data_IF_898473623339
#
_entry.id   IF_898473623339
#
_cell.length_a   1.000
_cell.length_b   1.000
_cell.length_c   1.000
_cell.angle_alpha   90.00
_cell.angle_beta   90.00
_cell.angle_gamma   90.00
#
_symmetry.space_group_name_H-M   'P 1'
#
loop_
_entity.id
_entity.type
_entity.pdbx_description
1 polymer ?
#
# COMPACT_ATOMS: atom_id res chain seq x y z
N UNK A 1 -22.77 8.75 24.16
CA UNK A 1 -22.42 9.35 23.31
C UNK A 1 -21.54 10.81 23.64
N UNK A 2 -20.42 11.29 23.23
CA UNK A 2 -19.54 11.91 23.91
C UNK A 2 -18.51 11.92 22.54
N UNK A 3 -18.73 13.72 22.35
CA UNK A 3 -17.66 14.30 21.66
C UNK A 3 -17.56 13.04 20.40
N UNK A 4 -17.27 13.50 19.35
CA UNK A 4 -16.66 12.76 17.91
C UNK A 4 -15.94 14.26 17.18
N UNK A 5 -16.03 15.46 17.59
CA UNK A 5 -15.45 16.49 17.36
C UNK A 5 -13.89 16.93 16.99
N UNK A 6 -13.00 15.89 17.15
CA UNK A 6 -11.53 15.91 16.88
C UNK A 6 -11.14 14.73 16.02
N UNK A 7 -12.46 14.13 15.04
CA UNK A 7 -11.22 12.81 14.45
C UNK A 7 -12.34 12.81 12.67
N UNK A 8 -12.15 14.14 12.11
CA UNK A 8 -12.75 14.18 10.64
C UNK A 8 -11.24 14.37 9.57
N UNK A 9 -11.34 13.13 9.26
CA UNK A 9 -10.17 13.49 7.88
C UNK A 9 -10.92 14.24 6.47
N UNK A 10 -10.40 15.05 6.10
CA UNK A 10 -10.29 15.59 4.61
C UNK A 10 -10.33 14.45 3.60
N UNK A 11 -10.65 15.03 2.45
CA UNK A 11 -10.87 13.66 1.47
C UNK A 11 -9.41 13.60 0.74
N UNK A 12 -8.31 15.07 0.12
CA UNK A 12 -7.16 14.62 0.27
C UNK A 12 -5.90 13.80 1.26
N UNK A 13 -6.88 13.95 2.45
CA UNK A 13 -5.89 13.78 3.58
C UNK A 13 -6.06 11.99 3.87
N UNK A 14 -7.60 11.72 3.12
CA UNK A 14 -7.46 10.01 2.68
C UNK A 14 -7.37 9.71 1.62
N UNK A 15 -7.43 10.71 0.85
CA UNK A 15 -6.44 10.12 -0.57
C UNK A 15 -4.96 9.86 -0.32
N UNK A 16 -4.19 10.66 0.28
CA UNK A 16 -3.14 10.98 0.50
C UNK A 16 -2.29 9.34 1.26
N UNK A 17 -3.16 9.26 2.15
CA UNK A 17 -3.06 7.86 3.14
C UNK A 17 -2.95 6.64 2.30
N UNK A 18 -4.21 6.69 1.72
CA UNK A 18 -3.90 5.10 0.94
C UNK A 18 -2.51 5.24 -0.26
N UNK A 19 -2.52 6.18 -0.65
CA UNK A 19 -1.68 6.46 -1.57
C UNK A 19 -0.20 5.94 -0.81
N UNK A 20 0.06 6.85 -0.11
CA UNK A 20 1.70 6.33 1.05
C UNK A 20 1.56 5.21 1.41
N UNK A 21 0.68 4.40 1.84
CA UNK A 21 0.84 3.02 1.76
C UNK A 21 1.35 2.47 0.73
N UNK A 22 0.81 2.53 -0.80
CA UNK A 22 1.49 2.28 -1.78
C UNK A 22 3.19 2.11 -2.47
N UNK A 23 3.34 3.64 -1.90
CA UNK A 23 4.43 4.55 -2.69
C UNK A 23 5.77 3.67 -2.35
N UNK A 24 6.02 3.47 -1.12
CA UNK A 24 6.98 2.41 -1.02
C UNK A 24 7.40 1.39 -1.34
N UNK A 25 6.51 0.20 -1.50
CA UNK A 25 6.78 -0.85 -1.97
C UNK A 25 6.58 -0.94 -3.83
N UNK A 26 5.66 0.31 -4.12
CA UNK A 26 5.40 0.37 -5.82
C UNK A 26 6.71 1.27 -6.57
N UNK A 27 7.50 1.79 -5.75
CA UNK A 27 8.21 2.59 -6.68
C UNK A 27 9.84 2.13 -6.27
N UNK A 28 10.11 1.63 -5.20
CA UNK A 28 11.66 1.33 -4.79
C UNK A 28 11.67 -0.72 -4.62
N UNK A 29 10.53 -1.07 -4.49
CA UNK A 29 10.45 -2.91 -4.56
C UNK A 29 10.03 -3.52 -5.81
N UNK A 30 8.58 -2.90 -6.70
CA UNK A 30 8.07 -3.26 -7.69
C UNK A 30 9.13 -3.55 -9.05
N UNK A 31 9.61 -2.42 -9.27
CA UNK A 31 9.94 -2.64 -10.70
C UNK A 31 11.43 -3.34 -11.11
N UNK A 32 12.11 -4.15 -10.35
CA UNK A 32 13.06 -4.79 -10.53
C UNK A 32 12.44 -6.34 -11.07
N UNK A 33 12.04 -6.95 -10.00
CA UNK A 33 10.95 -7.94 -10.37
C UNK A 33 9.77 -8.11 -10.95
N UNK A 34 9.52 -7.04 -11.68
CA UNK A 34 8.28 -6.72 -12.66
C UNK A 34 9.39 -6.58 -14.47
N UNK A 35 10.28 -6.04 -13.76
CA UNK A 35 11.29 -5.81 -15.24
C UNK A 35 11.84 -6.89 -15.56
N UNK A 36 12.11 -8.37 -14.31
CA UNK A 36 12.70 -9.75 -14.55
C UNK A 36 11.58 -10.54 -15.53
N UNK A 37 10.19 -10.24 -14.68
CA UNK A 37 9.28 -11.09 -15.58
C UNK A 37 8.32 -11.03 -16.77
N UNK A 38 8.53 -9.23 -17.04
CA UNK A 38 7.81 -8.84 -17.85
C UNK A 38 8.74 -8.49 -18.95
N UNK A 39 9.84 -7.79 -18.48
CA UNK A 39 10.69 -7.22 -19.87
C UNK A 39 9.94 -5.76 -19.56
N UNK A 40 10.08 -5.01 -21.07
CA UNK A 40 9.93 -4.03 -20.94
C UNK A 40 8.48 -3.61 -21.17
N UNK A 41 7.56 -4.80 -20.77
CA UNK A 41 6.15 -5.07 -20.97
C UNK A 41 5.99 -5.01 -19.59
N UNK A 42 6.06 -4.41 -18.28
CA UNK A 42 6.12 -4.57 -17.46
C UNK A 42 4.53 -3.72 -17.18
N UNK A 43 5.27 -2.32 -17.57
CA UNK A 43 4.36 -1.27 -17.40
C UNK A 43 2.77 -1.76 -18.03
N UNK A 44 2.40 -2.92 -18.77
CA UNK A 44 1.06 -2.92 -18.69
C UNK A 44 0.67 -3.67 -17.71
N UNK A 45 1.40 -4.33 -16.91
CA UNK A 45 1.33 -5.22 -15.95
C UNK A 45 0.83 -4.23 -14.61
N UNK A 46 1.64 -2.75 -14.78
CA UNK A 46 1.32 -2.22 -13.42
C UNK A 46 -0.32 -1.57 -13.91
N UNK A 47 -0.35 -1.32 -14.73
CA UNK A 47 -2.19 -0.35 -15.07
C UNK A 47 -2.92 -1.98 -14.97
N UNK A 48 -3.18 -3.41 -15.57
CA UNK A 48 -3.80 -4.09 -15.43
C UNK A 48 -4.57 -4.70 -13.98
N UNK A 49 -2.89 -4.64 -12.99
CA UNK A 49 -3.34 -4.80 -11.74
C UNK A 49 -3.66 -3.78 -10.96
N UNK A 50 -3.33 -1.94 -11.37
CA UNK A 50 -4.24 -1.11 -10.95
C UNK A 50 -5.69 -1.10 -11.40
N UNK A 51 -6.19 -1.54 -12.36
CA UNK A 51 -7.74 -1.78 -13.10
C UNK A 51 -8.22 -2.85 -11.77
N UNK A 52 -7.44 -3.86 -11.20
CA UNK A 52 -8.22 -5.02 -10.67
C UNK A 52 -8.34 -4.19 -9.37
N UNK A 53 -7.03 -3.85 -8.93
CA UNK A 53 -7.49 -3.13 -7.33
C UNK A 53 -8.77 -2.00 -7.39
N UNK A 54 -8.66 -1.18 -8.23
CA UNK A 54 -9.32 -0.23 -8.29
C UNK A 54 -10.99 -0.74 -8.37
N UNK A 55 -11.23 -1.89 -9.15
CA UNK A 55 -12.56 -2.12 -8.82
C UNK A 55 -13.04 -2.92 -7.93
N UNK A 56 -11.83 -3.63 -6.90
CA UNK A 56 -11.82 -4.06 -5.65
C UNK A 56 -11.86 -2.73 -4.41
N UNK A 57 -11.76 -1.63 -4.39
CA UNK A 57 -11.46 -0.57 -4.08
C UNK A 57 -12.92 0.01 -3.80
N UNK A 58 -13.62 -0.18 -5.27
CA UNK A 58 -15.43 0.43 -5.27
C UNK A 58 -16.07 -0.71 -4.51
N UNK A 59 -15.69 -1.97 -5.07
CA UNK A 59 -16.46 -2.85 -3.96
C UNK A 59 -16.85 -2.83 -2.16
N UNK A 60 -15.02 -2.28 -2.09
CA UNK A 60 -15.45 -2.06 -0.59
C UNK A 60 -15.83 -0.66 -0.20
N UNK A 61 -15.83 0.27 -0.59
CA UNK A 61 -16.60 1.16 -0.80
C UNK A 61 -18.22 0.92 -1.42
N UNK A 62 -18.72 0.37 -1.80
CA UNK A 62 -20.18 -0.02 -1.60
C UNK A 62 -20.92 -0.87 -0.42
N UNK A 63 -20.15 -2.22 -0.12
CA UNK A 63 -20.09 -2.41 1.04
C UNK A 63 -20.12 -1.75 2.29
N UNK A 64 -19.30 -0.78 2.42
CA UNK A 64 -19.40 0.44 3.82
C UNK A 64 -20.83 1.44 2.93
N UNK A 65 -20.89 1.73 2.61
CA UNK A 65 -21.96 2.75 2.02
C UNK A 65 -22.98 1.86 2.51
N UNK A 66 -23.33 0.50 2.00
CA UNK A 66 -24.47 0.23 3.03
C UNK A 66 -24.34 -0.16 4.33
N UNK A 67 -23.41 -0.02 4.72
CA UNK A 67 -23.47 -0.67 6.58
C UNK A 67 -22.39 0.51 6.70
N UNK A 68 -23.71 1.86 6.72
CA UNK A 68 -22.32 3.15 7.33
C UNK A 68 -22.14 3.58 8.59
N UNK A 69 -22.95 2.50 10.13
CA UNK A 69 -22.58 2.36 11.32
C UNK A 69 -22.02 0.89 11.78
N UNK A 70 -21.67 0.11 11.10
CA UNK A 70 -21.07 -1.04 11.28
C UNK A 70 -19.38 -1.08 11.03
N UNK A 71 -18.47 -1.22 11.89
CA UNK A 71 -17.22 -1.55 11.72
C UNK A 71 -17.17 -2.49 11.06
N UNK A 72 -16.01 -3.47 10.48
CA UNK A 72 -15.65 -4.28 9.43
C UNK A 72 -15.80 -5.63 10.37
N UNK A 73 -15.99 -6.12 11.18
CA UNK A 73 -15.90 -7.42 12.48
C UNK A 73 -17.72 -6.96 12.75
N UNK A 74 -18.49 -6.17 12.52
CA UNK A 74 -19.77 -5.93 12.68
C UNK A 74 -20.14 -6.68 11.50
N UNK A 75 -19.68 -6.08 10.08
CA UNK A 75 -20.55 -6.21 8.69
C UNK A 75 -19.68 -7.83 8.56
N UNK A 76 -18.49 -8.37 9.11
CA UNK A 76 -18.61 -10.00 8.37
C UNK A 76 -18.97 -10.63 9.43
N UNK A 77 -19.59 -10.24 10.45
CA UNK A 77 -20.41 -11.21 11.66
C UNK A 77 -22.07 -11.29 11.50
N UNK A 78 -22.65 -10.18 10.40
CA UNK A 78 -23.51 -10.24 9.85
C UNK A 78 -24.01 -10.79 8.58
N UNK A 79 -23.38 -10.83 7.63
CA UNK A 79 -22.83 -11.66 6.31
C UNK A 79 -22.78 -12.75 6.70
N UNK A 80 -21.83 -13.18 7.59
CA UNK A 80 -21.56 -14.78 7.68
C UNK A 80 -21.66 -15.65 8.72
N UNK A 81 -22.59 -14.57 9.43
CA UNK A 81 -22.86 -15.39 11.02
C UNK A 81 -21.63 -14.96 12.19
N UNK A 82 -22.10 -15.52 13.42
CA UNK A 82 -21.01 -14.76 14.33
C UNK A 82 -19.59 -16.00 13.98
N UNK A 83 -19.99 -17.65 13.85
CA UNK A 83 -18.71 -18.42 14.25
C UNK A 83 -17.57 -17.77 13.21
N UNK A 84 -18.31 -18.27 11.68
CA UNK A 84 -17.75 -17.34 10.25
C UNK A 84 -17.04 -16.83 10.50
N UNK A 85 -17.52 -15.13 10.97
CA UNK A 85 -17.38 -13.86 10.52
C UNK A 85 -16.08 -13.67 11.67
N UNK A 86 -16.35 -14.47 12.77
CA UNK A 86 -15.21 -14.25 13.83
C UNK A 86 -13.59 -14.92 13.26
N UNK A 87 -14.00 -16.13 12.85
CA UNK A 87 -12.58 -16.71 12.24
C UNK A 87 -12.31 -15.49 10.96
N UNK A 88 -13.31 -15.30 9.99
CA UNK A 88 -12.81 -14.59 9.22
C UNK A 88 -11.97 -13.27 9.27
N UNK A 89 -12.08 -12.53 10.31
CA UNK A 89 -11.65 -11.16 11.49
C UNK A 89 -10.21 -12.01 11.89
N UNK A 90 -10.24 -12.58 12.52
CA UNK A 90 -8.82 -13.74 12.81
C UNK A 90 -7.71 -13.90 11.70
N UNK A 91 -8.52 -14.50 10.46
CA UNK A 91 -7.26 -14.59 9.40
C UNK A 91 -7.32 -13.37 9.26
N UNK A 92 -7.65 -12.76 9.00
CA UNK A 92 -7.81 -10.81 8.21
C UNK A 92 -6.76 -10.25 8.92
N UNK A 93 -7.11 -10.44 10.10
CA UNK A 93 -5.49 -10.10 11.48
C UNK A 93 -4.18 -10.01 11.30
N UNK A 94 -4.40 -11.84 11.33
CA UNK A 94 -2.87 -12.52 10.75
C UNK A 94 -2.70 -12.22 9.62
N UNK A 95 -3.21 -12.02 8.48
CA UNK A 95 -2.87 -11.28 7.36
C UNK A 95 -2.10 -10.15 7.18
N UNK A 96 -2.75 -9.29 8.26
CA UNK A 96 -2.24 -7.74 8.27
C UNK A 96 -0.84 -7.50 9.02
N UNK A 97 -0.76 -8.76 10.07
CA UNK A 97 0.52 -9.07 11.32
C UNK A 97 1.28 -9.54 9.77
N UNK A 98 1.79 -10.19 9.44
CA UNK A 98 1.79 -10.47 8.04
C UNK A 98 2.73 -9.10 7.38
N UNK A 99 1.95 -9.25 6.62
CA UNK A 99 1.90 -7.69 5.28
C UNK A 99 2.92 -6.63 6.39
N UNK A 100 2.37 -6.55 7.42
CA UNK A 100 3.19 -5.41 8.67
C UNK A 100 4.31 -5.53 8.75
N UNK A 101 4.78 -7.09 8.93
CA UNK A 101 6.15 -7.93 9.74
C UNK A 101 6.98 -7.56 8.12
N UNK A 102 6.46 -8.38 6.85
CA UNK A 102 6.82 -8.21 5.55
C UNK A 102 7.41 -6.96 5.34
N UNK A 103 6.83 -5.90 5.75
CA UNK A 103 7.25 -4.39 5.12
C UNK A 103 8.28 -3.75 6.22
N UNK A 104 8.39 -4.47 7.75
CA UNK A 104 9.56 -3.96 8.21
C UNK A 104 10.93 -4.46 7.89
N UNK A 105 10.69 -5.74 7.21
CA UNK A 105 11.77 -6.78 6.72
C UNK A 105 12.24 -5.90 5.92
N UNK A 106 11.35 -5.68 4.88
CA UNK A 106 12.15 -4.63 3.55
C UNK A 106 12.40 -3.36 3.83
N UNK A 107 11.90 -2.86 4.58
CA UNK A 107 12.18 -1.42 5.27
C UNK A 107 14.07 -1.81 6.02
N UNK A 108 14.30 -3.00 6.66
CA UNK A 108 15.23 -2.96 7.19
C UNK A 108 16.67 -3.56 6.35
N UNK A 109 15.96 -4.06 5.06
CA UNK A 109 17.05 -4.89 4.02
C UNK A 109 17.32 -3.33 3.14
N UNK A 110 16.70 -2.15 3.11
CA UNK A 110 17.16 -1.19 2.26
C UNK A 110 17.58 -0.35 3.73
N UNK A 111 17.88 -0.23 4.74
CA UNK A 111 18.89 0.32 5.35
C UNK A 111 20.09 0.14 5.79
N UNK A 112 19.72 -1.45 5.79
CA UNK A 112 21.18 -2.27 5.69
C UNK A 112 21.68 -2.07 4.93
N UNK A 113 21.49 -2.42 3.64
CA UNK A 113 22.10 -1.86 2.16
C UNK A 113 22.65 -0.55 2.17
N UNK A 114 22.29 0.67 2.31
CA UNK A 114 22.31 2.08 2.32
C UNK A 114 22.86 3.02 3.12
N UNK A 115 22.34 2.47 4.45
CA UNK A 115 23.12 2.90 5.76
C UNK A 115 24.51 1.98 6.56
N UNK A 116 23.61 0.77 6.84
CA UNK A 116 24.05 -0.12 7.93
C UNK A 116 24.50 -1.04 7.41
N UNK A 117 25.53 -1.71 6.32
CA UNK A 117 25.70 -2.77 5.65
C UNK A 117 25.89 -3.59 6.82
N UNK A 118 27.41 -3.31 7.40
CA UNK A 118 27.79 -4.17 8.98
C UNK A 118 27.05 -4.57 9.76
N UNK A 119 26.11 -3.72 10.03
CA UNK A 119 24.89 -3.93 11.48
C UNK A 119 24.05 -4.92 11.14
N UNK A 120 23.98 -6.04 12.48
CA UNK A 120 22.58 -7.13 12.16
C UNK A 120 21.82 -7.01 11.90
N UNK A 121 20.84 -7.82 10.99
CA UNK A 121 19.25 -7.26 11.33
C UNK A 121 19.10 -6.80 12.35
N UNK A 122 18.75 -7.70 12.94
CA UNK A 122 18.19 -7.87 14.89
C UNK A 122 18.06 -6.00 14.81
N UNK A 123 19.69 -5.86 14.95
CA UNK A 123 19.91 -4.21 15.50
C UNK A 123 19.19 -3.26 14.73
N UNK A 124 18.74 -3.76 13.72
CA UNK A 124 18.07 -2.83 12.60
C UNK A 124 16.56 -2.45 12.60
N UNK A 125 16.05 -3.88 13.16
CA UNK A 125 14.82 -3.72 13.25
C UNK A 125 14.39 -3.39 14.19
N UNK A 126 14.71 -3.71 15.70
CA UNK A 126 14.57 -2.98 17.30
C UNK A 126 14.67 -1.34 16.90
N UNK A 127 15.62 -0.59 16.50
CA UNK A 127 15.91 0.52 16.19
C UNK A 127 14.46 1.11 15.09
N UNK A 128 13.59 1.04 14.13
CA UNK A 128 13.04 1.00 13.51
C UNK A 128 11.82 0.75 14.24
N UNK A 129 11.57 -0.41 14.80
CA UNK A 129 10.54 -0.20 15.91
C UNK A 129 9.75 0.60 16.57
N UNK A 130 10.89 1.62 17.26
CA UNK A 130 10.66 2.85 18.42
C UNK A 130 9.83 3.46 17.29
N UNK A 131 10.27 4.64 16.75
CA UNK A 131 9.20 5.50 15.90
C UNK A 131 7.70 4.78 15.39
N UNK A 132 8.05 3.76 15.07
CA UNK A 132 6.50 3.17 14.80
C UNK A 132 5.52 2.59 15.57
N UNK A 133 6.17 2.02 17.15
CA UNK A 133 5.58 2.06 18.30
C UNK A 133 4.87 3.50 18.72
N UNK A 134 5.99 4.33 18.52
CA UNK A 134 5.47 5.70 19.23
C UNK A 134 4.15 6.74 18.17
N UNK A 135 4.39 6.08 16.57
CA UNK A 135 3.28 6.64 15.86
C UNK A 135 2.06 5.48 16.20
N UNK A 136 2.37 4.75 16.32
CA UNK A 136 1.05 3.43 16.74
C UNK A 136 0.26 4.18 17.90
N UNK A 137 0.69 4.15 19.23
CA UNK A 137 0.59 5.03 20.49
C UNK A 137 0.33 6.54 19.99
N UNK A 138 0.05 6.98 19.11
CA UNK A 138 -0.22 8.42 18.68
C UNK A 138 -1.33 8.57 18.35
N UNK A 139 -1.70 7.66 17.79
CA UNK A 139 -3.43 7.62 17.14
C UNK A 139 -3.42 7.91 15.39
N UNK A 140 -4.51 7.38 15.19
CA UNK A 140 -4.92 7.96 13.69
C UNK A 140 -4.56 9.30 12.93
N UNK A 141 -4.87 10.44 13.78
CA UNK A 141 -4.47 11.57 13.21
C UNK A 141 -2.78 11.87 12.82
N UNK A 142 -2.19 11.17 14.21
CA UNK A 142 -0.76 11.17 13.83
C UNK A 142 -0.14 10.46 12.55
N UNK A 143 -0.83 9.47 12.22
CA UNK A 143 -0.84 8.59 11.27
C UNK A 143 -0.94 9.32 10.56
N UNK A 144 -1.98 10.08 9.96
CA UNK A 144 -2.61 10.73 8.73
C UNK A 144 -1.71 11.86 8.69
N UNK A 145 -0.95 12.55 9.54
CA UNK A 145 -0.41 14.44 9.12
C UNK A 145 0.73 13.11 8.84
N UNK A 146 1.46 12.54 9.33
CA UNK A 146 2.54 11.81 9.07
C UNK A 146 3.26 11.21 7.52
N UNK A 147 1.64 10.45 6.92
CA UNK A 147 1.38 10.20 6.04
C UNK A 147 1.50 11.56 4.92
N UNK A 148 1.09 12.35 5.22
CA UNK A 148 1.12 13.79 4.73
C UNK A 148 2.04 14.26 4.54
N UNK A 149 3.25 14.42 5.54
CA UNK A 149 4.32 14.69 5.52
C UNK A 149 5.34 13.77 4.49
N UNK A 150 5.17 12.90 4.93
CA UNK A 150 5.76 11.51 3.75
C UNK A 150 5.76 11.79 1.93
N UNK A 151 4.02 12.24 2.10
CA UNK A 151 4.19 12.18 0.62
C UNK A 151 4.38 13.68 0.18
N UNK A 152 4.10 14.85 0.93
CA UNK A 152 5.32 16.13 0.14
C UNK A 152 6.90 15.69 0.28
N UNK A 153 7.54 14.90 0.73
CA UNK A 153 8.81 14.75 0.61
C UNK A 153 9.12 13.98 -0.33
N UNK A 154 8.48 13.20 -0.55
CA UNK A 154 8.91 11.80 -1.47
C UNK A 154 7.86 12.32 -3.12
N UNK A 155 7.00 13.31 -3.15
CA UNK A 155 6.08 13.46 -4.06
C UNK A 155 7.25 13.92 -5.31
N UNK A 156 7.93 14.63 -5.29
CA UNK A 156 9.24 15.17 -6.30
C UNK A 156 10.01 13.63 -6.86
N UNK A 157 10.38 12.57 -5.46
CA UNK A 157 11.26 11.29 -6.63
C UNK A 157 10.71 10.81 -7.87
N UNK A 158 9.17 10.55 -8.57
CA UNK A 158 8.76 10.67 -9.81
C UNK A 158 9.50 11.66 -10.91
N UNK A 159 9.29 12.46 -10.21
CA UNK A 159 10.12 13.72 -11.52
C UNK A 159 11.72 13.58 -11.62
N UNK A 160 12.74 13.40 -10.33
CA UNK A 160 13.69 12.71 -10.30
C UNK A 160 14.21 12.00 -11.20
N UNK A 161 13.02 10.72 -11.06
CA UNK A 161 13.67 9.44 -12.00
C UNK A 161 13.35 9.60 -13.10
N UNK A 162 12.42 10.16 -13.46
CA UNK A 162 12.27 10.71 -14.97
C UNK A 162 14.23 11.29 -15.45
N UNK A 163 14.30 12.56 -14.92
CA UNK A 163 15.58 13.11 -14.81
C UNK A 163 17.27 12.31 -15.33
N UNK A 164 17.04 10.89 -14.63
CA UNK A 164 17.85 9.57 -14.51
C UNK A 164 17.89 9.32 -16.05
N UNK A 165 16.81 9.49 -16.74
CA UNK A 165 16.53 8.82 -18.01
C UNK A 165 16.81 9.63 -19.33
N UNK A 166 17.22 10.83 -19.34
CA UNK A 166 17.63 11.87 -19.65
C UNK A 166 18.87 11.49 -20.61
N UNK A 167 19.48 10.83 -20.27
CA UNK A 167 20.76 10.61 -21.41
C UNK A 167 20.80 9.49 -21.46
N UNK A 168 19.69 8.32 -21.68
CA UNK A 168 19.61 7.30 -22.43
C UNK A 168 17.99 7.46 -22.90
N UNK A 169 17.14 8.38 -23.02
CA UNK A 169 15.74 8.11 -23.47
C UNK A 169 15.83 7.79 -24.72
N UNK A 170 15.11 6.47 -25.14
CA UNK A 170 15.29 6.43 -26.84
C UNK A 170 13.62 5.31 -26.33
N UNK A 171 12.59 5.94 -26.87
CA UNK A 171 11.41 5.19 -27.03
C UNK A 171 11.20 4.40 -27.95
N UNK A 172 12.19 3.50 -28.58
CA UNK A 172 11.99 2.51 -29.40
C UNK A 172 12.66 1.39 -28.46
N UNK A 173 12.81 1.52 -27.56
CA UNK A 173 12.88 0.48 -26.49
C UNK A 173 11.85 -0.19 -25.71
N UNK A 174 10.72 0.61 -25.80
CA UNK A 174 9.38 -0.38 -25.28
C UNK A 174 8.74 -0.63 -26.74
N UNK A 175 9.58 -1.04 -28.04
CA UNK A 175 9.17 -1.55 -29.11
C UNK A 175 10.07 -3.34 -28.99
N UNK A 176 9.67 -4.25 -29.77
CA UNK A 176 8.06 -4.40 -30.00
C UNK A 176 7.10 -4.19 -28.60
N UNK A 177 5.69 -3.84 -28.48
CA UNK A 177 4.95 -4.28 -27.66
C UNK A 177 4.31 -5.57 -27.56
N UNK A 178 4.95 -6.39 -26.59
CA UNK A 178 4.40 -7.67 -25.92
C UNK A 178 5.16 -8.60 -27.01
N UNK A 179 6.42 -8.29 -26.59
CA UNK A 179 7.82 -9.13 -27.33
C UNK A 179 7.95 -10.49 -27.32
N UNK A 180 7.46 -10.82 -25.80
CA UNK A 180 7.38 -12.11 -25.34
C UNK A 180 6.12 -12.98 -25.06
N UNK A 181 4.99 -11.81 -25.80
CA UNK A 181 3.61 -12.45 -25.94
C UNK A 181 2.84 -12.26 -24.74
N UNK A 182 1.40 -12.05 -24.16
CA UNK A 182 0.63 -11.81 -22.67
C UNK A 182 1.63 -12.57 -21.80
N UNK A 183 1.21 -13.43 -21.61
CA UNK A 183 1.93 -14.49 -20.48
C UNK A 183 2.57 -14.21 -19.59
N UNK A 184 3.89 -13.64 -19.81
CA UNK A 184 5.04 -13.02 -18.89
C UNK A 184 4.07 -11.03 -18.07
N UNK A 185 3.14 -10.72 -19.06
CA UNK A 185 2.63 -9.34 -18.69
C UNK A 185 1.89 -10.24 -17.68
N UNK A 186 0.79 -11.05 -17.89
CA UNK A 186 -0.03 -11.26 -17.10
C UNK A 186 0.46 -12.10 -15.55
N UNK A 187 1.50 -12.95 -16.30
CA UNK A 187 2.17 -13.39 -14.73
C UNK A 187 3.37 -12.70 -13.86
N UNK A 188 3.71 -10.81 -14.81
CA UNK A 188 3.94 -10.25 -13.63
C UNK A 188 2.94 -9.17 -12.80
N UNK A 189 1.78 -9.47 -13.08
CA UNK A 189 0.91 -8.96 -12.63
C UNK A 189 0.96 -9.02 -10.78
N UNK A 190 1.08 -10.45 -10.86
CA UNK A 190 1.22 -10.96 -9.50
C UNK A 190 2.04 -9.76 -8.10
N UNK A 191 3.37 -9.01 -8.98
CA UNK A 191 4.38 -8.30 -8.44
C UNK A 191 3.42 -7.11 -7.73
N UNK A 192 2.53 -6.20 -8.62
CA UNK A 192 1.76 -5.43 -8.26
C UNK A 192 0.82 -5.67 -7.17
N UNK A 193 0.59 -7.06 -6.72
CA UNK A 193 -0.57 -7.29 -5.55
C UNK A 193 0.00 -6.72 -3.96
N UNK A 194 1.49 -6.79 -4.05
CA UNK A 194 2.32 -6.09 -2.47
C UNK A 194 1.71 -4.65 -2.78
N UNK A 195 2.36 -3.47 -3.88
CA UNK A 195 2.14 -2.64 -3.61
C UNK A 195 0.55 -2.22 -3.93
N UNK A 196 -0.15 -2.75 -4.58
CA UNK A 196 -1.37 -2.41 -4.21
C UNK A 196 -2.07 -2.63 -2.84
N UNK A 197 -1.70 -3.68 -2.59
CA UNK A 197 -1.75 -3.92 -1.03
C UNK A 197 -1.66 -2.89 0.19
N UNK A 198 -2.84 -2.95 0.87
CA UNK A 198 -2.98 -1.33 1.90
C UNK A 198 -4.05 -0.55 0.92
N UNK A 199 -4.84 -1.20 0.24
CA UNK A 199 -6.32 -0.22 -0.45
C UNK A 199 -7.40 -1.01 0.41
N UNK A 200 -7.19 -1.90 1.22
CA UNK A 200 -7.98 -2.83 2.01
C UNK A 200 -8.12 -1.82 3.88
N UNK A 201 -7.13 -1.40 3.55
CA UNK A 201 -7.08 -0.17 5.00
C UNK A 201 -8.44 0.88 4.93
N UNK A 202 -9.26 0.89 3.76
CA UNK A 202 -10.35 1.60 3.51
C UNK A 202 -11.63 1.38 4.58
N UNK A 203 -11.42 -0.07 4.78
CA UNK A 203 -12.54 -1.15 6.11
C UNK A 203 -12.38 0.17 7.22
N UNK A 204 -11.42 0.60 7.56
CA UNK A 204 -10.91 1.05 9.02
C UNK A 204 -10.77 3.03 8.87
N UNK A 205 -10.36 3.21 7.91
CA UNK A 205 -10.28 4.40 7.97
C UNK A 205 -11.57 5.31 7.25
N UNK A 206 -12.53 4.67 6.65
CA UNK A 206 -13.42 5.33 6.11
C UNK A 206 -14.63 6.05 6.75
N UNK A 207 -14.99 5.29 7.80
CA UNK A 207 -15.79 6.11 8.86
C UNK A 207 -15.40 7.73 9.32
N UNK A 208 -14.22 7.78 9.35
CA UNK A 208 -13.49 9.04 9.92
C UNK A 208 -13.53 10.17 8.77
N UNK A 209 -13.96 9.98 7.53
CA UNK A 209 -14.23 10.88 6.32
C UNK A 209 -15.27 11.28 6.23
N UNK A 210 -14.67 12.95 6.14
CA UNK A 210 -15.55 14.10 6.73
C UNK A 210 -16.69 13.96 5.48
N UNK A 211 -16.65 14.06 4.38
CA UNK A 211 -17.77 13.64 3.38
C UNK A 211 -17.21 12.69 2.09
N UNK A 212 -18.53 11.97 2.02
CA UNK A 212 -18.84 10.26 1.63
C UNK A 212 -19.17 10.11 0.60
#
# INVERSE_FOLDING_TARGET
MGNLSFRNITLFEYIVFIHSLQLASGMLIMPSPLANTAGTDGWISIVLGWMVTSIIGILIVLVLKKNPDKNFFQILTQYFGKYLGTILVIIYALYLFFAGFNTLLKATDIVKVWIFPSTPSYQIVILLLVPFIILAWSGIRAIISYSMLVFFFTAWMPIFLLFSLKSNYNPLHLLPILKEGVYPVVKAMKETITPYAGLEIVYFIYPFLQKK
#
